data_IF_818040704257
#
_entry.id   IF_818040704257
#
_cell.length_a   1.000
_cell.length_b   1.000
_cell.length_c   1.000
_cell.angle_alpha   90.00
_cell.angle_beta   90.00
_cell.angle_gamma   90.00
#
_symmetry.space_group_name_H-M   'P 1'
#
loop_
_entity.id
_entity.type
_entity.pdbx_description
1 polymer ?
#
# COMPACT_ATOMS: atom_id res chain seq x y z
N UNK A 1 -34.06 21.82 13.09
CA UNK A 1 -34.19 20.88 12.31
C UNK A 1 -32.59 19.98 12.47
N UNK A 2 -32.74 18.66 12.91
CA UNK A 2 -31.78 18.27 13.84
C UNK A 2 -30.41 17.61 13.62
N UNK A 3 -29.44 17.94 14.75
CA UNK A 3 -28.04 17.32 14.50
C UNK A 3 -27.71 15.77 14.04
N UNK A 4 -28.78 15.02 13.89
CA UNK A 4 -29.02 13.45 14.21
C UNK A 4 -28.63 13.57 12.15
N UNK A 5 -29.29 14.17 11.64
CA UNK A 5 -28.90 14.09 9.94
C UNK A 5 -27.83 14.33 9.52
N UNK A 6 -26.96 15.30 10.27
CA UNK A 6 -25.33 15.58 9.88
C UNK A 6 -24.35 14.84 10.08
N UNK A 7 -24.84 13.73 11.33
CA UNK A 7 -23.87 12.46 12.00
C UNK A 7 -24.49 11.33 10.96
N UNK A 8 -24.92 11.58 10.10
CA UNK A 8 -25.73 10.22 9.08
C UNK A 8 -24.62 10.31 7.93
N UNK A 9 -24.04 11.31 7.57
CA UNK A 9 -23.68 11.60 5.99
C UNK A 9 -22.53 11.64 6.41
N UNK A 10 -21.51 11.63 7.13
CA UNK A 10 -20.45 11.54 7.75
C UNK A 10 -19.44 10.30 7.52
N UNK A 11 -20.55 9.35 8.63
CA UNK A 11 -20.20 7.84 8.31
C UNK A 11 -20.08 7.24 6.77
N UNK A 12 -20.65 7.39 5.59
CA UNK A 12 -20.90 7.21 4.14
C UNK A 12 -19.39 6.93 3.76
N UNK A 13 -18.58 8.02 3.89
CA UNK A 13 -17.07 8.38 3.37
C UNK A 13 -15.79 7.83 4.31
N UNK A 14 -16.24 7.31 5.58
CA UNK A 14 -15.10 6.43 6.25
C UNK A 14 -14.56 4.83 5.76
N UNK A 15 -12.88 5.52 5.26
CA UNK A 15 -12.24 4.00 5.33
C UNK A 15 -11.99 3.24 6.32
N UNK A 16 -12.06 1.90 6.32
CA UNK A 16 -11.99 1.11 7.44
C UNK A 16 -10.50 1.01 7.26
N UNK A 17 -9.92 1.11 7.64
CA UNK A 17 -7.69 1.25 7.63
C UNK A 17 -7.77 -0.13 8.90
N UNK A 18 -8.93 -0.92 9.65
CA UNK A 18 -8.71 -1.69 10.30
C UNK A 18 -8.12 -1.25 11.54
N UNK A 19 -7.57 -2.19 12.74
CA UNK A 19 -7.24 -1.86 13.77
C UNK A 19 -5.85 -0.59 13.69
N UNK A 20 -6.20 0.61 13.75
CA UNK A 20 -5.59 1.77 13.94
C UNK A 20 -5.75 2.56 14.85
N UNK A 21 -4.92 2.80 15.91
CA UNK A 21 -5.20 3.81 16.82
C UNK A 21 -5.88 5.36 16.45
N UNK A 22 -6.81 5.90 17.82
CA UNK A 22 -7.50 6.85 17.12
C UNK A 22 -7.39 8.00 16.99
N UNK A 23 -5.95 8.53 16.78
CA UNK A 23 -5.43 9.66 16.67
C UNK A 23 -4.49 9.40 15.35
N UNK A 24 -4.42 8.37 14.96
CA UNK A 24 -3.61 8.48 13.28
C UNK A 24 -4.77 7.82 12.32
N UNK A 25 -5.87 6.83 13.01
CA UNK A 25 -7.23 7.03 12.20
C UNK A 25 -7.68 7.75 12.05
N UNK A 26 -8.17 8.90 12.94
CA UNK A 26 -7.85 10.57 12.96
C UNK A 26 -7.49 11.52 11.65
N UNK A 27 -6.28 11.87 11.93
CA UNK A 27 -5.41 11.75 10.47
C UNK A 27 -5.41 11.37 8.71
N UNK A 28 -5.80 9.83 8.95
CA UNK A 28 -5.65 9.10 7.91
C UNK A 28 -6.44 9.44 7.31
N UNK A 29 -8.03 9.86 8.13
CA UNK A 29 -9.84 9.79 7.22
C UNK A 29 -9.38 10.96 6.69
N UNK A 30 -8.74 12.12 7.37
CA UNK A 30 -8.99 13.67 6.87
C UNK A 30 -7.90 13.45 5.74
N UNK A 31 -7.18 12.74 5.17
CA UNK A 31 -6.26 13.16 4.10
C UNK A 31 -6.50 12.09 2.93
N UNK A 32 -7.93 11.43 3.59
CA UNK A 32 -8.72 10.93 2.43
C UNK A 32 -9.42 11.58 1.99
N UNK A 33 -10.09 12.14 2.98
CA UNK A 33 -11.23 13.26 2.68
C UNK A 33 -10.23 14.89 1.99
N UNK A 34 -9.07 14.69 2.26
CA UNK A 34 -8.71 15.88 1.30
C UNK A 34 -8.06 15.86 -0.28
N UNK A 35 -7.70 14.32 -0.30
CA UNK A 35 -6.66 13.98 -1.54
C UNK A 35 -7.48 14.48 -3.08
N UNK A 36 -8.97 14.21 -2.66
CA UNK A 36 -9.71 14.18 -4.50
C UNK A 36 -9.58 15.98 -4.44
N UNK A 37 -9.42 17.08 -3.48
CA UNK A 37 -9.37 18.11 -3.25
C UNK A 37 -7.82 18.95 -3.82
N UNK A 38 -7.30 18.31 -2.11
CA UNK A 38 -5.91 18.92 -2.53
C UNK A 38 -5.10 17.62 -1.94
N UNK A 39 -4.48 17.14 -3.15
CA UNK A 39 -3.45 15.85 -3.18
C UNK A 39 -2.07 16.28 -2.24
N UNK A 40 -1.69 17.62 -1.84
CA UNK A 40 -0.84 18.14 -1.08
C UNK A 40 -1.03 18.16 0.09
N UNK A 41 -2.15 18.75 0.96
CA UNK A 41 -2.33 18.78 2.47
C UNK A 41 -2.65 17.06 2.28
N UNK A 42 -3.60 16.25 1.23
CA UNK A 42 -3.57 15.09 2.03
C UNK A 42 -2.01 14.28 2.38
N UNK A 43 -1.18 14.51 1.40
CA UNK A 43 -0.03 14.24 1.63
C UNK A 43 0.72 14.52 3.16
N UNK A 44 0.67 15.80 3.70
CA UNK A 44 0.78 15.93 5.17
C UNK A 44 0.31 15.77 5.84
N UNK A 45 -0.82 15.19 6.09
CA UNK A 45 -1.72 14.71 6.62
C UNK A 45 -1.54 12.80 7.34
N UNK A 46 -1.03 12.87 6.01
CA UNK A 46 -0.66 11.19 6.23
C UNK A 46 1.10 10.94 6.48
N UNK A 47 2.17 12.28 6.47
CA UNK A 47 3.11 12.45 6.75
C UNK A 47 3.22 12.44 7.90
N UNK A 48 2.23 12.96 8.96
CA UNK A 48 1.77 13.22 9.98
C UNK A 48 1.76 12.33 10.97
N UNK A 49 0.52 11.30 10.01
CA UNK A 49 0.14 10.33 10.84
C UNK A 49 1.59 9.04 10.76
N UNK A 50 2.33 8.91 9.94
CA UNK A 50 3.73 8.61 9.87
C UNK A 50 4.46 8.88 10.98
N UNK A 51 4.53 10.10 11.22
CA UNK A 51 5.67 10.56 12.32
C UNK A 51 4.67 10.09 13.95
N UNK A 52 3.38 10.14 13.74
CA UNK A 52 3.02 9.92 14.97
C UNK A 52 2.89 8.36 15.33
N UNK A 53 2.92 7.42 14.44
CA UNK A 53 2.66 5.88 14.69
C UNK A 53 3.61 5.33 13.49
N UNK A 54 5.05 5.08 13.32
CA UNK A 54 5.51 4.25 12.33
C UNK A 54 5.22 3.04 11.94
N UNK A 55 4.51 2.38 13.00
CA UNK A 55 3.89 1.24 13.14
C UNK A 55 2.59 0.67 12.31
N UNK A 56 1.99 1.41 11.73
CA UNK A 56 0.78 1.95 11.34
C UNK A 56 0.86 1.69 9.86
N UNK A 57 0.55 0.68 9.53
CA UNK A 57 0.76 0.15 7.94
C UNK A 57 -0.20 0.34 6.87
N UNK A 58 -1.03 1.08 7.25
CA UNK A 58 -2.35 1.37 6.27
C UNK A 58 -1.69 3.04 6.44
N UNK A 59 -0.53 3.59 6.99
CA UNK A 59 0.00 5.27 6.34
C UNK A 59 0.59 4.75 5.36
N UNK A 60 1.15 3.78 5.04
CA UNK A 60 2.58 3.92 3.82
C UNK A 60 1.78 3.28 2.96
N UNK A 61 0.68 3.11 2.92
CA UNK A 61 -0.28 2.47 1.81
C UNK A 61 -1.03 4.00 1.19
N UNK A 62 -1.67 4.75 2.05
CA UNK A 62 -1.71 6.00 1.76
C UNK A 62 -0.41 6.61 0.61
N UNK A 63 0.65 6.90 1.53
CA UNK A 63 1.27 7.92 0.99
C UNK A 63 2.21 6.98 -0.57
N UNK A 64 2.42 5.86 -0.68
CA UNK A 64 2.94 5.43 -1.94
C UNK A 64 1.80 5.24 -2.66
N UNK A 65 0.49 5.56 -2.39
CA UNK A 65 -0.51 5.14 -3.46
C UNK A 65 -0.69 6.48 -4.02
N UNK A 66 -0.78 7.86 -3.18
CA UNK A 66 -0.85 9.13 -3.71
C UNK A 66 0.24 9.82 -4.44
N UNK A 67 1.69 9.13 -4.13
CA UNK A 67 2.65 9.25 -4.58
C UNK A 67 2.59 8.38 -6.32
N UNK A 68 2.24 7.24 -5.86
CA UNK A 68 2.07 7.00 -7.70
C UNK A 68 1.02 6.83 -8.16
N UNK A 69 0.01 8.03 -7.80
CA UNK A 69 -1.19 8.54 -8.64
C UNK A 69 -0.31 9.74 -9.20
N UNK A 70 -0.30 10.52 -8.45
CA UNK A 70 0.70 12.14 -8.35
C UNK A 70 2.18 11.66 -9.94
N UNK A 71 2.29 10.63 -10.04
CA UNK A 71 3.90 10.06 -10.91
C UNK A 71 4.68 10.29 -9.96
N UNK A 72 5.13 10.86 -8.88
CA UNK A 72 6.13 10.64 -8.08
C UNK A 72 6.75 9.33 -7.33
N UNK A 73 7.23 9.00 -8.72
CA UNK A 73 7.57 6.84 -8.49
C UNK A 73 9.03 7.01 -7.77
N UNK A 74 9.53 8.01 -7.50
CA UNK A 74 10.69 7.91 -6.42
C UNK A 74 10.39 7.74 -5.12
N UNK A 75 9.49 9.01 -4.88
CA UNK A 75 8.86 8.76 -3.31
C UNK A 75 8.06 7.44 -3.08
N UNK A 76 6.80 7.05 -4.12
CA UNK A 76 6.15 5.86 -4.04
C UNK A 76 7.20 4.31 -3.86
N UNK A 77 8.38 4.35 -4.65
CA UNK A 77 9.08 3.44 -4.71
C UNK A 77 10.01 3.39 -2.99
N UNK A 78 10.11 5.00 -2.64
CA UNK A 78 11.42 5.16 -1.06
C UNK A 78 9.94 4.47 0.24
N UNK A 79 8.56 5.07 0.05
CA UNK A 79 7.54 4.68 1.05
C UNK A 79 7.11 3.41 0.66
N UNK A 80 7.04 3.16 -0.54
CA UNK A 80 6.53 1.30 -0.24
C UNK A 80 7.88 0.39 0.24
N UNK A 81 8.69 0.74 -0.47
CA UNK A 81 10.66 -0.10 -0.24
C UNK A 81 9.95 -0.41 1.89
N UNK A 82 10.05 0.67 2.63
CA UNK A 82 9.83 0.96 3.68
C UNK A 82 8.46 0.39 4.68
N UNK A 83 7.50 0.46 3.92
CA UNK A 83 6.30 -0.06 4.64
C UNK A 83 6.55 -1.56 4.29
N UNK A 84 6.98 -2.12 3.27
CA UNK A 84 7.33 -3.80 2.83
C UNK A 84 8.17 -3.94 4.04
N UNK A 85 9.40 -3.38 3.94
CA UNK A 85 10.17 -4.07 5.24
C UNK A 85 9.43 -4.01 6.67
N UNK A 86 9.13 -3.00 7.03
CA UNK A 86 7.68 -2.74 8.15
C UNK A 86 6.70 -3.80 8.48
N UNK A 87 6.37 -4.12 7.45
CA UNK A 87 5.40 -5.46 7.26
C UNK A 87 5.93 -6.42 7.53
N UNK A 88 6.85 -6.93 6.83
CA UNK A 88 7.26 -8.23 7.06
C UNK A 88 8.50 -8.34 8.13
N UNK A 89 8.73 -7.25 9.17
CA UNK A 89 9.24 -6.99 10.56
C UNK A 89 8.27 -7.43 11.49
N UNK A 90 6.53 -6.83 11.02
CA UNK A 90 5.49 -7.47 11.98
C UNK A 90 5.36 -8.66 11.93
N UNK A 91 5.59 -9.36 10.66
CA UNK A 91 5.22 -10.94 9.87
C UNK A 91 6.26 -11.55 10.81
N UNK A 92 7.00 -11.33 11.23
CA UNK A 92 8.56 -12.33 11.53
C UNK A 92 9.23 -12.48 10.33
N UNK A 93 9.01 -11.77 9.14
CA UNK A 93 9.48 -12.46 8.10
C UNK A 93 11.41 -11.63 7.54
N UNK A 94 12.00 -12.11 6.52
CA UNK A 94 12.87 -11.17 6.44
C UNK A 94 12.97 -9.97 5.77
N UNK A 95 13.50 -9.10 5.90
CA UNK A 95 13.73 -7.95 5.02
C UNK A 95 13.94 -7.81 3.44
N UNK A 96 14.70 -9.15 2.98
CA UNK A 96 15.23 -9.46 1.82
C UNK A 96 13.89 -10.16 1.45
N UNK A 97 12.73 -9.62 0.50
CA UNK A 97 11.53 -10.77 0.08
C UNK A 97 11.47 -11.90 -0.26
N UNK A 98 12.94 -11.94 -1.22
CA UNK A 98 13.59 -13.16 -2.06
C UNK A 98 13.70 -13.72 -1.16
N UNK A 99 13.99 -14.13 0.21
CA UNK A 99 13.90 -15.12 1.15
C UNK A 99 12.64 -15.48 1.81
N UNK A 100 11.47 -14.65 1.93
CA UNK A 100 9.91 -15.24 2.33
C UNK A 100 10.05 -16.70 1.70
N UNK A 101 9.84 -17.21 2.85
CA UNK A 101 8.93 -18.72 2.73
C UNK A 101 7.62 -18.51 2.31
N UNK A 102 6.69 -19.48 1.93
CA UNK A 102 5.03 -19.42 2.20
C UNK A 102 4.78 -20.25 3.67
N UNK A 103 4.24 -18.74 4.65
CA UNK A 103 3.59 -19.20 5.83
C UNK A 103 2.34 -19.24 5.57
N UNK A 104 1.43 -19.29 6.25
CA UNK A 104 0.20 -19.41 6.39
C UNK A 104 -0.73 -17.89 5.92
N UNK A 105 -0.85 -17.30 5.24
CA UNK A 105 -1.30 -15.96 5.36
C UNK A 105 -2.38 -15.60 5.96
N UNK A 106 -2.43 -14.69 6.92
CA UNK A 106 -3.67 -14.08 7.90
C UNK A 106 -4.11 -13.22 6.63
N UNK A 107 -5.49 -13.41 6.47
CA UNK A 107 -6.27 -11.95 5.49
C UNK A 107 -6.46 -10.79 6.74
N UNK A 108 -5.26 -9.79 6.05
CA UNK A 108 -5.87 -8.54 7.07
C UNK A 108 -4.62 -8.55 7.95
N UNK A 109 -3.57 -9.45 7.99
CA UNK A 109 -2.65 -8.86 8.88
C UNK A 109 -1.48 -8.70 7.97
N UNK A 110 0.08 -8.24 8.73
CA UNK A 110 1.13 -7.46 8.46
C UNK A 110 1.39 -8.38 7.57
N UNK A 111 1.74 -9.73 7.25
CA UNK A 111 1.85 -10.52 6.20
C UNK A 111 0.83 -10.58 4.46
N UNK A 112 -0.40 -10.30 4.91
CA UNK A 112 -1.04 -9.72 3.61
C UNK A 112 -0.64 -8.36 2.85
N UNK A 113 -0.36 -7.44 4.31
CA UNK A 113 -0.07 -6.39 4.04
C UNK A 113 1.33 -5.93 3.35
N UNK A 114 2.34 -7.34 3.63
CA UNK A 114 3.85 -7.18 2.63
C UNK A 114 3.75 -7.22 1.42
N UNK A 115 2.34 -8.92 1.27
CA UNK A 115 2.16 -9.25 -0.30
C UNK A 115 1.52 -7.91 -0.87
N UNK A 116 0.80 -7.57 0.03
CA UNK A 116 -0.30 -5.99 -1.29
C UNK A 116 0.99 -5.21 -1.76
N UNK A 117 1.96 -4.83 -0.63
CA UNK A 117 3.02 -3.52 -0.89
C UNK A 117 3.81 -4.35 -2.13
N UNK A 118 4.48 -5.44 -1.77
CA UNK A 118 5.44 -5.99 -2.77
C UNK A 118 4.41 -6.28 -4.17
N UNK A 119 3.40 -6.60 -4.24
CA UNK A 119 2.25 -6.00 -5.85
C UNK A 119 2.74 -4.62 -5.86
N UNK A 120 2.83 -3.72 -5.11
CA UNK A 120 2.70 -2.20 -5.43
C UNK A 120 3.69 -1.55 -6.22
N UNK A 121 5.07 -2.73 -5.62
CA UNK A 121 6.47 -2.55 -6.14
C UNK A 121 6.26 -3.02 -7.46
N UNK A 122 6.02 -4.21 -7.31
CA UNK A 122 5.94 -4.61 -8.89
C UNK A 122 5.47 -3.82 -9.95
N UNK A 123 4.18 -2.37 -9.87
CA UNK A 123 3.95 -1.67 -10.81
C UNK A 123 4.19 -0.67 -10.70
N UNK A 124 5.28 -0.13 -9.92
CA UNK A 124 5.68 0.78 -9.46
C UNK A 124 7.17 0.89 -10.59
N UNK A 125 7.73 -0.53 -10.22
CA UNK A 125 8.95 -0.74 -11.07
C UNK A 125 8.89 -0.52 -12.54
N UNK A 126 7.40 -1.15 -12.54
CA UNK A 126 7.19 -1.28 -14.30
C UNK A 126 6.70 0.18 -14.83
N UNK A 127 6.25 0.88 -13.95
CA UNK A 127 5.96 2.61 -14.26
C UNK A 127 7.22 3.25 -14.37
N UNK A 128 8.58 2.63 -13.58
CA UNK A 128 9.69 3.20 -14.10
C UNK A 128 10.72 2.49 -15.15
N UNK A 129 9.69 1.74 -15.75
CA UNK A 129 10.71 1.03 -16.70
C UNK A 129 11.81 -0.21 -16.13
N UNK A 130 11.69 -0.60 -14.80
CA UNK A 130 12.52 -1.32 -13.85
C UNK A 130 11.94 -2.90 -14.12
N UNK A 131 11.83 -3.69 -15.39
CA UNK A 131 11.27 -4.89 -15.80
C UNK A 131 12.06 -5.71 -14.90
N UNK A 132 13.42 -5.61 -14.65
CA UNK A 132 13.46 -6.75 -13.54
C UNK A 132 13.01 -7.04 -12.60
N UNK A 133 13.38 -6.16 -12.10
CA UNK A 133 12.67 -5.83 -10.87
C UNK A 133 11.58 -6.03 -10.59
N UNK A 134 10.09 -5.63 -11.58
CA UNK A 134 9.25 -5.96 -11.49
C UNK A 134 8.95 -7.38 -11.61
N UNK A 135 9.70 -7.82 -12.60
CA UNK A 135 9.65 -9.49 -12.72
C UNK A 135 9.94 -10.12 -11.49
N UNK A 136 10.58 -9.56 -10.41
CA UNK A 136 11.45 -10.47 -9.12
C UNK A 136 10.23 -10.04 -8.36
N UNK A 137 9.33 -9.21 -8.48
CA UNK A 137 8.60 -9.00 -7.01
C UNK A 137 7.17 -9.81 -7.76
N UNK A 138 7.07 -10.11 -9.07
CA UNK A 138 6.17 -10.91 -9.76
C UNK A 138 6.09 -12.42 -9.18
N UNK A 139 7.66 -13.06 -9.88
CA UNK A 139 8.38 -14.49 -9.44
C UNK A 139 7.68 -14.73 -7.82
N UNK A 140 7.87 -13.89 -6.98
CA UNK A 140 7.77 -14.63 -5.86
C UNK A 140 6.53 -13.89 -5.28
N UNK A 141 5.37 -13.24 -5.86
CA UNK A 141 4.17 -12.54 -5.41
C UNK A 141 3.39 -14.71 -5.97
N UNK A 142 3.56 -15.04 -7.06
CA UNK A 142 3.72 -16.20 -7.67
C UNK A 142 4.03 -17.41 -6.80
N UNK A 143 4.87 -17.26 -6.41
CA UNK A 143 5.28 -18.56 -5.13
C UNK A 143 4.85 -18.40 -4.05
N UNK A 144 4.45 -17.02 -3.60
CA UNK A 144 3.82 -17.22 -1.96
C UNK A 144 2.19 -16.92 -2.17
N UNK A 145 1.62 -16.43 -3.34
CA UNK A 145 0.16 -16.29 -3.00
C UNK A 145 -0.44 -16.84 -4.33
N UNK A 146 -0.13 -18.33 -4.51
CA UNK A 146 -1.09 -18.81 -5.60
C UNK A 146 -2.40 -19.61 -5.15
N UNK A 147 -3.28 -18.91 -4.13
CA UNK A 147 -4.92 -19.08 -4.20
C UNK A 147 -4.84 -17.65 -3.81
N UNK A 148 -4.57 -17.23 -4.96
CA UNK A 148 -4.90 -15.38 -4.57
C UNK A 148 -5.50 -14.41 -3.62
N UNK A 149 -4.55 -14.73 -2.39
CA UNK A 149 -4.57 -14.00 -1.39
C UNK A 149 -3.95 -12.96 -1.49
N UNK A 150 -3.16 -12.31 -2.76
CA UNK A 150 -3.17 -10.94 -2.95
C UNK A 150 -3.28 -11.28 -4.91
N UNK A 151 -4.60 -10.81 -5.60
CA UNK A 151 -4.69 -10.38 -6.79
C UNK A 151 -3.32 -9.43 -7.45
N UNK A 152 -2.64 -10.41 -8.43
CA UNK A 152 -1.55 -9.15 -8.88
C UNK A 152 -2.01 -9.14 -10.19
N UNK A 153 -2.46 -10.36 -11.33
CA UNK A 153 -3.06 -10.77 -12.60
C UNK A 153 -2.48 -9.07 -13.41
N UNK A 154 -3.35 -8.18 -12.78
CA UNK A 154 -3.26 -7.37 -14.10
C UNK A 154 -1.78 -6.33 -13.85
N UNK A 155 -1.43 -6.51 -12.71
CA UNK A 155 0.27 -6.01 -13.01
C UNK A 155 0.79 -6.94 -13.81
N UNK A 156 0.39 -8.73 -13.64
CA UNK A 156 1.41 -9.22 -14.46
C UNK A 156 0.96 -9.24 -15.65
N UNK A 157 -0.05 -9.13 -16.25
CA UNK A 157 -0.08 -8.76 -18.05
C UNK A 157 0.26 -7.66 -18.07
N UNK A 158 0.04 -6.34 -17.40
CA UNK A 158 1.17 -5.16 -17.74
C UNK A 158 2.60 -5.42 -18.32
N UNK A 159 3.20 -6.14 -17.56
CA UNK A 159 4.35 -6.83 -17.60
C UNK A 159 4.89 -7.45 -18.38
N UNK A 160 3.78 -8.52 -18.94
CA UNK A 160 4.13 -8.75 -20.39
C UNK A 160 4.21 -8.31 -21.53
N UNK A 161 2.93 -7.32 -21.84
CA UNK A 161 2.98 -6.55 -22.88
C UNK A 161 4.01 -5.39 -22.63
N UNK A 162 4.74 -4.64 -21.54
CA UNK A 162 6.09 -4.23 -21.72
C UNK A 162 7.07 -5.36 -22.29
N UNK A 163 6.82 -6.41 -22.10
CA UNK A 163 8.54 -7.18 -22.59
C UNK A 163 8.14 -7.39 -23.72
N UNK A 164 6.55 -7.60 -24.31
CA UNK A 164 6.39 -7.77 -25.75
C UNK A 164 6.51 -7.17 -27.08
N UNK A 165 6.76 -5.62 -26.45
CA UNK A 165 7.10 -4.64 -27.54
C UNK A 165 8.17 -3.81 -27.10
N UNK A 166 9.16 -4.66 -26.54
CA UNK A 166 10.57 -4.27 -26.72
C UNK A 166 11.31 -4.84 -27.95
#
# INVERSE_FOLDING_TARGET
MSDAKIISIAREDLISFGDVPDATNALLQRGVLAYRKDPEAAEVLFQEALALDPAQLPVYYCLYKIYAYRGLLDNALAVATVGLNEAARQAGWSDDFRAWERAAVSSGGPDHFALYTLKALAFIHLRRGETSAAQACLDKLAELAPNREVDFTVVAALAEKVAGGA
#
